data_IF_437820303332
#
_entry.id   IF_437820303332
#
_cell.length_a   1.000
_cell.length_b   1.000
_cell.length_c   1.000
_cell.angle_alpha   90.00
_cell.angle_beta   90.00
_cell.angle_gamma   90.00
#
_symmetry.space_group_name_H-M   'P 1'
#
loop_
_entity.id
_entity.type
_entity.pdbx_description
1 polymer ?
#
# COMPACT_ATOMS: atom_id res chain seq x y z
N UNK A 1 0.39 -10.79 2.47
CA UNK A 1 1.50 -10.72 1.69
C UNK A 1 2.13 -9.51 0.87
N UNK A 2 1.72 -8.62 0.96
CA UNK A 2 2.36 -7.39 0.36
C UNK A 2 2.69 -6.16 0.93
N UNK A 3 2.11 -6.35 2.73
CA UNK A 3 2.60 -5.01 3.44
C UNK A 3 4.18 -5.90 4.15
N UNK A 4 4.38 -7.16 4.33
CA UNK A 4 5.67 -7.76 4.50
C UNK A 4 6.55 -7.73 3.60
N UNK A 5 6.08 -7.18 2.04
CA UNK A 5 7.28 -7.32 1.46
C UNK A 5 7.80 -5.59 1.68
N UNK A 6 6.56 -4.55 2.22
CA UNK A 6 7.05 -3.37 2.75
C UNK A 6 7.68 -3.72 3.97
N UNK A 7 8.27 -4.50 4.60
CA UNK A 7 8.92 -4.67 5.96
C UNK A 7 8.13 -4.75 7.13
N UNK A 8 7.13 -4.97 6.74
CA UNK A 8 5.85 -4.64 7.79
C UNK A 8 5.95 -6.51 8.94
N UNK A 9 5.96 -6.42 10.09
CA UNK A 9 6.26 -7.67 10.25
C UNK A 9 4.95 -7.96 11.03
N UNK A 10 3.90 -9.09 10.53
CA UNK A 10 2.69 -9.26 10.49
C UNK A 10 3.21 -11.49 10.49
N UNK A 11 1.87 -11.36 11.54
CA UNK A 11 1.92 -13.05 12.43
C UNK A 11 0.28 -13.26 12.01
N UNK A 12 0.55 -14.08 11.24
CA UNK A 12 -1.17 -14.80 11.57
C UNK A 12 -1.02 -15.94 12.52
N UNK A 13 -2.31 -16.34 13.20
CA UNK A 13 -2.45 -16.88 14.11
C UNK A 13 -4.06 -17.22 14.09
N UNK A 14 -4.58 -18.11 13.41
CA UNK A 14 -6.08 -18.14 13.03
C UNK A 14 -7.13 -17.55 12.40
N UNK A 15 -7.96 -17.10 13.27
CA UNK A 15 -8.55 -15.38 12.73
C UNK A 15 -8.05 -14.13 12.74
N UNK A 16 -6.59 -14.13 13.50
CA UNK A 16 -5.81 -13.00 14.16
C UNK A 16 -4.70 -12.72 12.89
N UNK A 17 -4.45 -11.04 12.44
CA UNK A 17 -3.49 -10.43 12.13
C UNK A 17 -3.05 -10.03 13.11
N UNK A 18 -1.51 -10.13 13.56
CA UNK A 18 -0.84 -9.61 14.38
C UNK A 18 0.04 -8.92 13.73
N UNK A 19 0.31 -7.18 13.87
CA UNK A 19 0.48 -6.49 13.55
C UNK A 19 1.80 -5.46 14.65
N UNK A 20 3.08 -5.67 13.83
CA UNK A 20 3.83 -5.06 15.31
C UNK A 20 4.11 -3.71 14.54
N UNK A 21 3.82 -2.86 15.01
CA UNK A 21 4.32 -1.57 14.84
C UNK A 21 6.03 -0.81 15.13
N UNK A 22 6.44 -0.05 14.28
CA UNK A 22 7.56 0.70 14.90
C UNK A 22 8.35 0.10 13.63
N UNK A 23 8.43 -1.07 13.12
CA UNK A 23 9.18 -1.87 12.54
C UNK A 23 9.85 -0.39 10.97
N UNK A 24 9.15 0.45 10.93
CA UNK A 24 9.46 1.36 9.16
C UNK A 24 8.89 0.76 8.65
N UNK A 25 8.40 1.64 7.46
CA UNK A 25 7.95 0.62 5.99
C UNK A 25 8.80 1.17 4.95
N UNK A 26 9.39 0.33 4.02
CA UNK A 26 10.40 0.12 3.25
C UNK A 26 9.71 -0.11 1.79
N UNK A 27 10.52 0.90 0.76
CA UNK A 27 10.08 -0.09 -0.61
C UNK A 27 10.16 -1.35 -0.70
N UNK A 28 9.24 -1.17 -2.12
CA UNK A 28 9.21 -2.59 -2.54
C UNK A 28 8.18 -2.29 -3.76
N UNK A 29 8.34 -3.71 -4.48
CA UNK A 29 7.05 -4.08 -5.49
C UNK A 29 6.34 -4.68 -4.96
N UNK A 30 5.11 -4.42 -5.44
CA UNK A 30 3.41 -4.75 -4.28
C UNK A 30 2.85 -5.04 -5.22
N UNK A 31 1.70 -5.70 -5.35
CA UNK A 31 0.56 -6.09 -6.43
C UNK A 31 -0.56 -6.01 -5.69
N UNK A 32 -1.62 -5.33 -6.41
CA UNK A 32 -2.83 -5.16 -5.84
C UNK A 32 -4.09 -6.53 -5.69
N UNK A 33 -3.43 -7.27 -6.31
CA UNK A 33 -4.16 -8.65 -6.65
C UNK A 33 -5.41 -8.68 -7.05
N UNK A 34 -5.66 -7.64 -7.82
CA UNK A 34 -6.70 -6.86 -8.40
C UNK A 34 -8.10 -6.45 -7.72
N UNK A 35 -7.51 -6.28 -6.56
CA UNK A 35 -8.42 -5.93 -5.44
C UNK A 35 -8.10 -4.27 -5.06
N UNK A 36 -9.04 -3.50 -5.07
CA UNK A 36 -8.80 -2.48 -4.88
C UNK A 36 -8.29 -1.74 -3.38
N UNK A 37 -8.81 -2.53 -2.65
CA UNK A 37 -8.16 -2.03 -0.84
C UNK A 37 -6.85 -2.29 -1.31
N UNK A 38 -6.73 -3.46 -1.26
CA UNK A 38 -5.05 -3.58 -1.24
C UNK A 38 -3.79 -2.67 -2.02
N UNK A 39 -4.55 -1.75 -3.27
CA UNK A 39 -3.67 -1.05 -4.02
C UNK A 39 -3.63 0.01 -3.03
N UNK A 40 -5.07 0.57 -2.42
CA UNK A 40 -5.10 1.86 -1.78
C UNK A 40 -4.84 1.64 -0.46
N UNK A 41 -4.33 0.18 0.01
CA UNK A 41 -3.56 -0.16 1.42
C UNK A 41 -2.37 0.48 1.48
N UNK A 42 -1.56 0.02 0.42
CA UNK A 42 -0.37 -0.15 -0.47
C UNK A 42 0.42 1.23 -0.35
N UNK A 43 -0.79 2.24 -1.53
CA UNK A 43 -0.17 3.10 -1.33
C UNK A 43 -0.22 4.34 0.00
N UNK A 44 -1.09 4.19 0.84
CA UNK A 44 -1.10 5.05 2.10
C UNK A 44 0.67 4.50 3.11
N UNK A 45 0.28 3.26 2.52
CA UNK A 45 1.63 2.73 3.68
C UNK A 45 3.00 3.30 2.57
N UNK A 46 2.75 3.50 1.43
CA UNK A 46 4.05 4.15 0.44
C UNK A 46 4.10 5.29 1.23
N UNK A 47 3.33 6.15 1.56
CA UNK A 47 3.42 7.58 2.07
C UNK A 47 4.62 7.85 3.26
N UNK A 48 4.73 6.23 4.19
CA UNK A 48 5.75 6.72 5.14
C UNK A 48 6.50 5.77 4.75
N UNK A 49 7.25 4.77 3.39
CA UNK A 49 8.23 4.65 2.89
C UNK A 49 9.44 5.16 2.97
N UNK A 50 10.42 4.59 3.45
CA UNK A 50 11.97 5.33 3.31
C UNK A 50 12.45 4.72 1.95
N UNK A 51 12.08 4.23 1.27
CA UNK A 51 12.35 4.27 -0.59
C UNK A 51 10.81 3.91 -1.64
N UNK A 52 10.92 3.89 -2.59
CA UNK A 52 10.32 3.96 -3.49
C UNK A 52 9.41 2.70 -3.01
N UNK A 53 7.76 2.90 -3.40
CA UNK A 53 6.58 1.83 -3.54
C UNK A 53 6.04 1.78 -4.78
N UNK A 54 6.06 0.41 -5.25
CA UNK A 54 5.79 0.23 -6.86
C UNK A 54 4.49 -0.68 -6.62
N UNK A 55 3.23 -0.51 -6.97
CA UNK A 55 2.26 -1.17 -6.73
C UNK A 55 1.63 -1.55 -8.40
N UNK A 56 1.96 -2.94 -8.55
CA UNK A 56 1.27 -3.48 -9.99
C UNK A 56 0.00 -3.57 -10.08
N UNK A 57 -1.06 -3.25 -11.18
CA UNK A 57 -2.34 -3.17 -11.49
C UNK A 57 -2.95 -2.86 -10.61
N UNK A 58 -2.36 -1.29 -10.64
CA UNK A 58 -3.18 -0.40 -9.50
C UNK A 58 -4.43 0.46 -9.88
N UNK A 59 -4.71 0.01 -11.15
CA UNK A 59 -5.69 0.57 -12.35
C UNK A 59 -7.19 -0.06 -11.42
N UNK A 60 -7.17 -1.32 -10.76
CA UNK A 60 -8.13 -1.55 -9.99
C UNK A 60 -8.83 -0.63 -8.69
N UNK A 61 -8.16 0.45 -8.63
CA UNK A 61 -8.60 1.63 -7.64
C UNK A 61 -9.52 2.60 -8.42
N UNK A 62 -9.18 1.90 -9.78
CA UNK A 62 -10.34 3.42 -10.86
C UNK A 62 -11.80 2.51 -10.75
N UNK A 63 -12.11 1.43 -10.14
CA UNK A 63 -13.45 0.70 -9.84
C UNK A 63 -14.15 1.28 -8.54
N UNK A 64 -12.81 1.59 -7.68
CA UNK A 64 -14.09 1.99 -6.70
C UNK A 64 -13.79 3.84 -6.38
N UNK A 65 -12.74 3.79 -6.77
CA UNK A 65 -12.40 5.59 -6.35
C UNK A 65 -11.47 6.10 -7.47
N UNK A 66 -12.01 7.03 -8.43
CA UNK A 66 -11.12 7.22 -9.82
C UNK A 66 -10.27 7.94 -9.10
N UNK A 67 -10.65 8.88 -8.42
CA UNK A 67 -9.94 10.79 -8.00
C UNK A 67 -8.92 10.24 -6.80
N UNK A 68 -8.53 9.12 -6.53
CA UNK A 68 -7.73 8.80 -5.29
C UNK A 68 -6.56 9.41 -5.50
N UNK A 69 -5.87 9.03 -6.40
CA UNK A 69 -4.59 9.58 -7.13
C UNK A 69 -4.30 10.96 -7.25
N UNK A 70 -5.09 11.57 -7.47
CA UNK A 70 -5.49 13.16 -7.54
C UNK A 70 -5.91 13.38 -6.27
N UNK A 71 -6.38 12.60 -5.26
CA UNK A 71 -6.33 13.60 -3.95
C UNK A 71 -5.16 13.06 -3.16
N UNK A 72 -4.55 11.80 -3.25
CA UNK A 72 -3.35 11.73 -2.81
C UNK A 72 -2.45 13.32 -3.11
N UNK A 73 -2.42 13.77 -4.35
CA UNK A 73 -1.42 15.11 -4.68
C UNK A 73 -1.85 15.84 -4.30
N UNK A 74 -3.14 16.62 -4.01
CA UNK A 74 -3.85 17.44 -3.45
C UNK A 74 -3.27 17.56 -1.91
N UNK A 75 -3.40 16.30 -1.55
CA UNK A 75 -2.70 15.93 -0.25
C UNK A 75 -1.24 16.48 0.10
N UNK A 76 -0.43 16.33 -0.85
CA UNK A 76 0.79 16.65 -1.05
C UNK A 76 1.83 15.56 -0.86
N UNK A 77 1.06 14.19 -1.40
CA UNK A 77 1.87 12.74 -1.61
C UNK A 77 2.29 13.01 -3.19
N UNK A 78 3.94 12.67 -2.84
CA UNK A 78 4.33 12.57 -4.12
C UNK A 78 3.74 10.67 -4.69
N UNK A 79 2.92 10.98 -5.56
CA UNK A 79 2.57 10.01 -6.37
C UNK A 79 2.36 10.18 -7.90
N UNK A 80 3.11 8.98 -8.94
CA UNK A 80 2.44 8.70 -10.04
C UNK A 80 1.92 7.48 -10.46
N UNK A 81 1.16 7.74 -11.33
CA UNK A 81 0.57 6.68 -12.36
C UNK A 81 1.29 6.01 -12.80
#
# INVERSE_FOLDING_TARGET
QEFAKLGIEINLQDDLMLIKGGTGVRGALTHSRHDHRIAMACAVAGLRASSEVTIAEAEAINKSYPAFYEHLQQLGATVSK
#
